data_IF_308882243213
#
_entry.id   IF_308882243213
#
_cell.length_a   1.000
_cell.length_b   1.000
_cell.length_c   1.000
_cell.angle_alpha   90.00
_cell.angle_beta   90.00
_cell.angle_gamma   90.00
#
_symmetry.space_group_name_H-M   'P 1'
#
loop_
_entity.id
_entity.type
_entity.pdbx_description
1 polymer ?
#
# COMPACT_ATOMS: atom_id res chain seq x y z
N UNK A 1 -33.74 -41.21 12.73
CA UNK A 1 -33.40 -40.26 12.39
C UNK A 1 -33.77 -40.31 11.25
N UNK A 2 -34.26 -39.23 10.84
CA UNK A 2 -34.41 -39.43 8.68
C UNK A 2 -33.36 -38.68 8.15
N UNK A 3 -33.08 -38.81 7.22
CA UNK A 3 -31.90 -38.58 6.15
C UNK A 3 -31.71 -36.77 6.11
N UNK A 4 -32.90 -36.41 6.02
CA UNK A 4 -33.41 -34.86 6.28
C UNK A 4 -33.21 -34.07 7.25
N UNK A 5 -33.50 -34.88 8.44
CA UNK A 5 -33.12 -34.24 9.62
C UNK A 5 -31.20 -34.26 9.84
N UNK A 6 -30.73 -35.72 9.10
CA UNK A 6 -29.18 -35.19 9.55
C UNK A 6 -28.90 -34.18 8.80
N UNK A 7 -29.08 -33.90 7.97
CA UNK A 7 -28.97 -32.92 6.98
C UNK A 7 -29.18 -31.64 7.20
N UNK A 8 -30.38 -31.33 8.30
CA UNK A 8 -30.53 -30.26 8.74
C UNK A 8 -29.63 -29.63 9.91
N UNK A 9 -29.34 -30.98 11.26
CA UNK A 9 -28.09 -30.45 11.74
C UNK A 9 -26.87 -30.14 11.61
N UNK A 10 -26.51 -30.97 10.21
CA UNK A 10 -25.40 -30.82 9.88
C UNK A 10 -25.65 -29.36 9.39
N UNK A 11 -26.55 -29.02 8.12
CA UNK A 11 -25.97 -27.39 8.06
C UNK A 11 -26.45 -26.45 9.29
N UNK A 12 -26.78 -26.78 10.39
CA UNK A 12 -26.92 -25.60 11.42
C UNK A 12 -25.66 -25.73 12.21
N UNK A 13 -25.23 -26.78 12.52
CA UNK A 13 -23.68 -26.81 13.03
C UNK A 13 -22.71 -26.21 12.02
N UNK A 14 -22.77 -26.84 11.05
CA UNK A 14 -21.65 -26.03 9.86
C UNK A 14 -22.07 -24.41 10.46
N UNK A 15 -22.84 -23.60 9.97
CA UNK A 15 -23.07 -22.50 10.00
C UNK A 15 -23.02 -21.41 11.13
N UNK A 16 -23.24 -22.45 12.71
CA UNK A 16 -22.85 -21.94 13.94
C UNK A 16 -21.57 -21.94 13.97
N UNK A 17 -20.72 -23.28 13.28
CA UNK A 17 -18.86 -22.56 13.28
C UNK A 17 -18.57 -21.56 12.19
N UNK A 18 -19.09 -21.57 11.08
CA UNK A 18 -18.50 -21.15 10.15
C UNK A 18 -18.40 -19.29 10.29
N UNK A 19 -19.86 -18.86 11.31
CA UNK A 19 -20.42 -17.81 11.50
C UNK A 19 -19.18 -17.57 12.72
N UNK A 20 -20.24 -18.38 13.61
CA UNK A 20 -19.86 -18.22 15.50
C UNK A 20 -18.46 -18.03 15.47
N UNK A 21 -17.80 -18.91 14.78
CA UNK A 21 -16.10 -18.62 14.95
C UNK A 21 -15.62 -17.16 14.31
N UNK A 22 -15.47 -16.62 13.52
CA UNK A 22 -15.48 -15.40 12.80
C UNK A 22 -16.10 -14.23 13.90
N UNK A 23 -17.69 -14.01 14.44
CA UNK A 23 -18.05 -13.31 15.00
C UNK A 23 -17.60 -13.46 16.52
N UNK A 24 -16.93 -14.56 16.97
CA UNK A 24 -16.41 -14.57 18.31
C UNK A 24 -15.07 -14.21 18.74
N UNK A 25 -14.14 -14.09 17.28
CA UNK A 25 -13.00 -13.74 17.23
C UNK A 25 -13.36 -12.24 17.51
N UNK A 26 -14.21 -11.47 16.56
CA UNK A 26 -14.47 -10.27 16.27
C UNK A 26 -15.07 -9.40 17.65
N UNK A 27 -16.01 -10.23 18.62
CA UNK A 27 -16.07 -9.84 19.64
C UNK A 27 -14.75 -9.80 20.89
N UNK A 28 -14.08 -10.74 21.39
CA UNK A 28 -12.99 -10.48 21.89
C UNK A 28 -11.92 -10.37 21.69
N UNK A 29 -11.64 -9.56 20.00
CA UNK A 29 -10.53 -8.78 19.91
C UNK A 29 -10.52 -7.57 20.35
N UNK A 30 -9.57 -6.45 21.00
CA UNK A 30 -9.36 -5.42 21.27
C UNK A 30 -9.71 -4.39 20.38
N UNK A 31 -10.11 -3.24 20.14
CA UNK A 31 -9.75 -2.68 19.38
C UNK A 31 -8.57 -1.84 18.87
N UNK A 32 -8.65 -1.25 17.84
CA UNK A 32 -7.41 -0.09 17.56
C UNK A 32 -7.00 0.63 18.93
N UNK A 33 -8.14 1.26 19.67
CA UNK A 33 -7.75 1.90 20.38
C UNK A 33 -6.97 1.76 21.63
N UNK A 34 -8.05 0.32 22.35
CA UNK A 34 -7.09 -0.52 23.27
C UNK A 34 -5.71 -0.80 23.13
N UNK A 35 -6.07 -1.47 21.82
CA UNK A 35 -4.62 -2.13 21.20
C UNK A 35 -3.11 -0.53 21.51
N UNK A 36 -3.68 0.36 20.53
CA UNK A 36 -2.87 1.90 20.83
C UNK A 36 -2.85 2.25 22.54
N UNK A 37 -3.08 1.80 23.13
CA UNK A 37 -3.35 2.20 24.56
C UNK A 37 -2.08 1.38 25.41
N UNK A 38 -2.01 -0.04 24.81
CA UNK A 38 -1.20 -1.03 25.13
C UNK A 38 0.43 -0.64 25.01
N UNK A 39 0.49 0.08 23.85
CA UNK A 39 1.70 0.07 23.36
C UNK A 39 2.32 0.74 23.79
N UNK A 40 3.91 0.51 23.80
CA UNK A 40 5.04 1.32 24.80
C UNK A 40 5.39 2.80 24.19
N UNK A 41 5.11 4.31 25.02
CA UNK A 41 5.18 5.55 24.54
C UNK A 41 5.93 5.70 23.62
N UNK A 42 7.19 4.91 23.11
CA UNK A 42 7.64 5.17 21.81
C UNK A 42 7.04 4.98 20.33
N UNK A 43 6.27 3.49 20.70
CA UNK A 43 5.34 2.87 19.30
C UNK A 43 4.01 3.56 19.26
N UNK A 44 3.76 4.47 20.04
CA UNK A 44 2.72 4.63 20.57
C UNK A 44 2.98 6.67 19.34
N UNK A 45 3.80 7.19 20.31
CA UNK A 45 4.35 8.35 19.01
C UNK A 45 4.39 8.31 17.65
N UNK A 46 5.35 6.84 17.24
CA UNK A 46 5.76 6.60 16.01
C UNK A 46 4.04 5.79 15.17
N UNK A 47 3.34 5.74 15.79
CA UNK A 47 2.25 5.33 15.06
C UNK A 47 1.32 6.51 14.83
N UNK A 48 1.15 7.74 15.57
CA UNK A 48 0.28 8.81 15.01
C UNK A 48 1.21 9.66 14.69
N UNK A 49 2.85 9.81 14.17
CA UNK A 49 3.28 10.43 13.55
C UNK A 49 3.70 9.81 11.91
N UNK A 50 3.35 8.53 11.96
CA UNK A 50 3.77 7.56 10.95
C UNK A 50 2.48 6.59 10.30
N UNK A 51 1.39 6.87 10.79
CA UNK A 51 -0.20 6.26 11.07
C UNK A 51 -1.07 6.46 9.80
N UNK A 52 -1.03 7.68 9.30
CA UNK A 52 -0.97 8.43 7.82
C UNK A 52 -0.22 7.95 6.70
N UNK A 53 0.88 7.89 6.66
CA UNK A 53 2.11 7.45 5.86
C UNK A 53 1.52 6.15 5.51
N UNK A 54 1.87 5.47 6.39
CA UNK A 54 1.90 3.68 6.64
C UNK A 54 -0.01 3.26 6.04
N UNK A 55 -1.07 4.09 6.03
CA UNK A 55 -2.40 3.52 5.68
C UNK A 55 -2.19 3.91 3.83
N UNK A 56 -1.55 5.12 3.71
CA UNK A 56 -1.19 5.15 2.14
C UNK A 56 -0.70 4.48 1.81
N UNK A 57 0.59 4.30 1.89
CA UNK A 57 1.86 3.52 1.33
C UNK A 57 0.93 2.02 1.44
N UNK A 58 0.04 1.56 2.54
CA UNK A 58 -0.48 0.29 2.39
C UNK A 58 -1.34 0.47 1.53
N UNK A 59 -2.47 1.03 1.07
CA UNK A 59 -3.68 0.99 -0.08
C UNK A 59 -2.81 1.23 -1.22
N UNK A 60 -1.84 2.07 -1.39
CA UNK A 60 -0.85 1.87 -2.76
C UNK A 60 0.25 0.66 -3.27
N UNK A 61 0.30 0.20 -2.31
CA UNK A 61 0.55 -1.49 -2.38
C UNK A 61 -0.62 -2.15 -2.51
N UNK A 62 -1.30 -2.28 -1.95
CA UNK A 62 -2.71 -2.90 -2.54
C UNK A 62 -3.24 -2.74 -3.62
N UNK A 63 -3.26 -1.57 -4.59
CA UNK A 63 -3.85 -1.35 -5.62
C UNK A 63 -2.45 -2.01 -6.76
N UNK A 64 -1.30 -1.75 -6.02
CA UNK A 64 -0.17 -2.27 -7.17
C UNK A 64 -0.38 -4.14 -7.22
N UNK A 65 -0.73 -4.39 -5.84
CA UNK A 65 -0.32 -6.03 -5.90
C UNK A 65 -2.05 -6.40 -6.84
N UNK A 66 -3.06 -5.69 -7.03
CA UNK A 66 -4.25 -6.25 -7.91
C UNK A 66 -4.15 -5.74 -9.16
N UNK A 67 -2.65 -4.76 -9.66
CA UNK A 67 -2.53 -4.38 -10.91
C UNK A 67 -1.37 -5.65 -11.51
N UNK A 68 -0.37 -6.31 -10.68
CA UNK A 68 0.43 -7.10 -10.86
C UNK A 68 -0.50 -8.46 -10.83
N UNK A 69 -1.85 -8.59 -10.03
CA UNK A 69 -2.06 -10.03 -10.08
C UNK A 69 -2.98 -10.05 -11.67
N UNK A 70 -3.34 -9.17 -12.31
CA UNK A 70 -3.96 -9.13 -13.41
C UNK A 70 -2.66 -9.42 -14.84
N UNK A 71 -1.71 -9.45 -14.88
CA UNK A 71 -0.62 -10.53 -15.14
C UNK A 71 0.11 -11.15 -15.06
N UNK A 72 -0.13 -11.99 -16.38
CA UNK A 72 -0.16 -13.54 -16.28
C UNK A 72 1.68 -13.88 -16.00
N UNK A 73 2.46 -12.72 -15.74
CA UNK A 73 3.72 -12.48 -15.09
C UNK A 73 3.57 -13.05 -13.48
N UNK A 74 4.65 -13.56 -12.90
CA UNK A 74 4.99 -13.46 -11.54
C UNK A 74 4.90 -12.33 -10.66
N UNK A 75 4.12 -12.27 -9.73
CA UNK A 75 4.04 -10.86 -9.13
C UNK A 75 5.22 -10.16 -8.95
N UNK A 76 6.44 -11.36 -7.91
CA UNK A 76 7.94 -10.73 -8.22
C UNK A 76 8.57 -10.17 -9.46
N UNK A 77 8.21 -10.61 -10.55
CA UNK A 77 8.71 -10.13 -11.94
C UNK A 77 7.91 -8.80 -12.14
N UNK A 78 6.75 -8.84 -11.96
CA UNK A 78 6.12 -7.63 -12.77
C UNK A 78 6.42 -6.04 -11.47
N UNK A 79 6.65 -6.72 -10.00
CA UNK A 79 6.70 -5.57 -9.20
C UNK A 79 8.52 -5.35 -9.61
N UNK A 80 9.61 -6.22 -10.55
CA UNK A 80 10.51 -5.67 -10.35
C UNK A 80 10.91 -4.77 -11.66
N UNK A 81 9.97 -5.46 -12.60
CA UNK A 81 9.65 -4.77 -13.69
C UNK A 81 9.26 -3.16 -13.48
N UNK A 82 8.04 -2.78 -12.42
CA UNK A 82 8.06 -1.51 -12.43
C UNK A 82 8.76 -0.71 -11.74
N UNK A 83 9.55 -1.50 -10.65
CA UNK A 83 10.87 -0.95 -9.72
C UNK A 83 11.57 -0.13 -10.63
N UNK A 84 12.41 -1.11 -12.19
CA UNK A 84 13.24 -0.50 -13.02
C UNK A 84 12.59 0.25 -13.54
N UNK A 85 11.33 0.20 -14.38
CA UNK A 85 10.71 1.50 -15.06
C UNK A 85 10.55 3.11 -13.82
N UNK A 86 10.11 2.88 -12.70
CA UNK A 86 10.33 3.89 -11.83
C UNK A 86 11.71 4.52 -12.03
N UNK A 87 12.66 3.62 -11.78
CA UNK A 87 14.14 4.42 -11.61
C UNK A 87 14.40 4.84 -13.38
N UNK A 88 14.18 4.19 -14.09
CA UNK A 88 14.73 4.91 -15.44
C UNK A 88 13.54 6.34 -15.64
N UNK A 89 12.32 6.42 -15.46
CA UNK A 89 11.52 7.61 -15.48
C UNK A 89 12.48 8.54 -14.19
N UNK A 90 12.66 8.19 -13.26
CA UNK A 90 13.51 9.33 -12.34
C UNK A 90 14.41 9.80 -13.00
N UNK A 91 15.93 8.99 -13.52
CA UNK A 91 16.97 9.72 -14.30
C UNK A 91 16.46 10.22 -15.33
N UNK A 92 15.77 9.97 -16.37
CA UNK A 92 15.33 10.59 -17.50
C UNK A 92 14.62 11.75 -16.90
N UNK A 93 13.87 11.98 -16.18
CA UNK A 93 13.36 13.70 -15.42
C UNK A 93 14.64 14.11 -15.08
N UNK A 94 15.46 13.31 -14.46
CA UNK A 94 16.35 14.24 -13.70
C UNK A 94 17.47 14.77 -14.79
N UNK A 95 17.73 13.88 -15.73
CA UNK A 95 18.64 14.75 -16.94
C UNK A 95 18.00 15.84 -17.39
N UNK A 96 16.14 15.63 -18.17
CA UNK A 96 15.81 16.64 -18.35
C UNK A 96 15.72 17.81 -17.23
N UNK A 97 15.72 17.99 -16.34
CA UNK A 97 15.92 18.91 -15.27
C UNK A 97 17.05 20.11 -15.25
N UNK A 98 18.14 18.97 -15.91
CA UNK A 98 19.65 19.57 -15.88
C UNK A 98 19.90 20.00 -16.95
N UNK A 99 19.27 19.78 -18.03
CA UNK A 99 19.11 20.11 -19.44
C UNK A 99 18.79 21.20 -19.62
N UNK A 100 17.45 21.60 -19.20
CA UNK A 100 16.67 22.91 -18.84
C UNK A 100 17.38 23.87 -17.70
N UNK A 101 17.51 23.60 -16.78
CA UNK A 101 19.06 24.09 -16.09
C UNK A 101 20.24 25.11 -16.82
N UNK A 102 20.77 24.33 -17.80
CA UNK A 102 21.60 24.48 -18.33
C UNK A 102 21.11 25.54 -19.35
N UNK A 103 20.24 25.23 -19.97
CA UNK A 103 19.55 26.13 -21.33
C UNK A 103 19.44 27.37 -20.64
N UNK A 104 18.76 27.66 -19.36
CA UNK A 104 18.24 28.85 -18.26
C UNK A 104 19.15 29.31 -18.38
N UNK A 105 20.60 28.93 -17.86
CA UNK A 105 22.08 29.48 -17.56
C UNK A 105 22.16 30.26 -18.43
N UNK A 106 22.65 29.24 -20.18
CA UNK A 106 23.24 30.32 -21.09
C UNK A 106 21.86 31.41 -21.42
N UNK A 107 20.74 31.21 -21.84
CA UNK A 107 19.90 32.35 -21.59
C UNK A 107 20.38 33.68 -20.99
N UNK A 108 20.30 33.39 -19.05
CA UNK A 108 20.69 34.55 -18.51
C UNK A 108 21.96 35.05 -18.74
N UNK A 109 23.21 34.31 -19.56
CA UNK A 109 24.21 34.38 -19.36
C UNK A 109 24.47 35.58 -21.23
N UNK A 110 23.21 35.17 -22.03
CA UNK A 110 23.67 35.67 -23.50
C UNK A 110 22.91 37.32 -23.06
N UNK A 111 21.74 37.37 -22.49
CA UNK A 111 20.84 38.27 -22.10
C UNK A 111 21.92 39.45 -21.11
N UNK A 112 22.49 38.63 -20.10
CA UNK A 112 23.72 39.92 -19.10
C UNK A 112 24.80 40.45 -20.33
N UNK A 113 25.45 39.64 -20.81
CA UNK A 113 26.13 40.11 -21.99
C UNK A 113 25.96 40.82 -23.26
N UNK A 114 24.55 40.96 -23.41
CA UNK A 114 23.94 40.90 -24.80
C UNK A 114 23.27 42.88 -24.96
N UNK A 115 23.45 43.30 -23.34
CA UNK A 115 22.71 44.57 -23.53
C UNK A 115 24.47 45.26 -23.26
N UNK A 116 24.63 46.38 -24.67
CA UNK A 116 25.58 46.99 -25.00
C UNK A 116 25.54 47.86 -25.95
#
# INVERSE_FOLDING_TARGET
MSRAGTWLKMLVAGTVICVGGPAFVQYIRPTDEELFKRYNPDLQKRSLEEGDRRAREFDEYVTRLKQWSKSDKSIWFAAQEQQEQKRAELESQGNQAKEEARLQREEMRKELLGEK
#
